data_IF_045591114275
#
_entry.id   IF_045591114275
#
_cell.length_a   1.000
_cell.length_b   1.000
_cell.length_c   1.000
_cell.angle_alpha   90.00
_cell.angle_beta   90.00
_cell.angle_gamma   90.00
#
_symmetry.space_group_name_H-M   'P 1'
#
loop_
_entity.id
_entity.type
_entity.pdbx_description
1 polymer ?
#
# COMPACT_ATOMS: atom_id res chain seq x y z
N UNK A 1 90.83 28.93 13.77
CA UNK A 1 89.40 28.49 13.33
C UNK A 1 89.14 27.15 13.58
N UNK A 2 87.84 27.29 14.67
CA UNK A 2 86.69 26.02 15.54
C UNK A 2 86.07 26.54 16.23
N UNK A 3 84.97 26.50 15.52
CA UNK A 3 83.70 26.86 16.49
C UNK A 3 83.10 25.83 16.63
N UNK A 4 82.63 25.20 17.72
CA UNK A 4 82.07 23.95 18.61
C UNK A 4 80.20 24.33 18.16
N UNK A 5 79.73 22.86 17.60
CA UNK A 5 78.22 22.82 17.28
C UNK A 5 77.63 22.12 18.83
N UNK A 6 76.60 22.85 19.27
CA UNK A 6 75.57 22.69 20.06
C UNK A 6 74.27 22.72 19.28
N UNK A 7 73.72 21.58 19.74
CA UNK A 7 72.39 20.55 19.57
C UNK A 7 71.06 21.87 19.67
N UNK A 8 70.11 21.61 18.31
CA UNK A 8 69.14 21.75 18.77
C UNK A 8 68.26 20.61 18.35
N UNK A 9 67.42 20.10 19.48
CA UNK A 9 66.53 18.18 19.08
C UNK A 9 65.38 19.25 18.58
N UNK A 10 65.14 18.82 17.41
CA UNK A 10 63.59 19.60 16.84
C UNK A 10 62.93 18.22 17.09
N UNK A 11 62.23 18.03 17.83
CA UNK A 11 60.91 17.27 18.03
C UNK A 11 60.00 17.50 17.08
N UNK A 12 60.02 16.19 15.86
CA UNK A 12 58.75 16.34 14.76
C UNK A 12 57.48 15.75 15.75
N UNK A 13 56.48 16.64 15.74
CA UNK A 13 55.08 15.98 16.20
C UNK A 13 54.43 15.56 14.90
N UNK A 14 54.69 14.01 14.29
CA UNK A 14 53.94 13.81 13.27
C UNK A 14 52.18 13.98 14.38
N UNK A 15 51.56 14.75 13.45
CA UNK A 15 50.14 14.94 13.67
C UNK A 15 49.19 13.66 12.33
N UNK A 16 49.65 12.56 12.81
CA UNK A 16 48.53 11.30 11.87
C UNK A 16 47.17 12.09 12.15
N UNK A 17 46.41 12.73 10.94
CA UNK A 17 45.27 13.09 11.01
C UNK A 17 44.63 11.50 10.32
N UNK A 18 44.19 10.94 11.15
CA UNK A 18 43.19 10.21 11.23
C UNK A 18 41.88 10.72 10.35
N UNK A 19 42.18 10.38 9.47
CA UNK A 19 40.61 10.68 8.52
C UNK A 19 39.50 9.25 9.38
N UNK A 20 38.97 10.36 10.22
CA UNK A 20 37.61 9.15 10.35
C UNK A 20 36.64 9.09 8.88
N UNK A 21 36.69 8.34 8.58
CA UNK A 21 35.47 8.10 7.47
C UNK A 21 34.66 7.60 8.72
N UNK A 22 33.79 8.84 8.94
CA UNK A 22 32.58 8.78 9.09
C UNK A 22 31.59 8.00 7.71
N UNK A 23 32.14 7.04 8.10
CA UNK A 23 30.92 5.96 7.06
C UNK A 23 29.42 6.61 7.86
N UNK A 24 28.97 7.30 7.43
CA UNK A 24 27.51 7.59 7.29
C UNK A 24 26.80 5.90 6.83
N UNK A 25 26.18 5.63 8.05
CA UNK A 25 25.98 4.39 7.94
C UNK A 25 23.92 4.75 6.97
N UNK A 26 23.95 4.11 5.62
CA UNK A 26 22.74 4.51 5.15
C UNK A 26 22.03 4.31 5.77
N UNK A 27 20.66 4.82 6.29
CA UNK A 27 19.19 4.15 7.01
C UNK A 27 18.70 3.52 5.53
N UNK A 28 18.04 2.28 6.38
CA UNK A 28 17.85 1.40 5.27
C UNK A 28 15.80 1.82 5.84
N UNK A 29 15.29 1.44 4.21
CA UNK A 29 14.14 1.97 3.62
C UNK A 29 13.31 0.94 3.00
N UNK A 30 11.63 0.48 3.01
CA UNK A 30 11.31 -0.59 2.75
C UNK A 30 10.09 0.03 1.63
N UNK A 31 9.75 -1.00 0.83
CA UNK A 31 8.73 -0.93 -0.10
C UNK A 31 7.95 -2.26 -0.14
N UNK A 32 6.77 -2.08 0.29
CA UNK A 32 5.68 -3.18 -0.27
C UNK A 32 5.68 -2.78 -1.83
N UNK A 33 6.19 -3.96 -2.92
CA UNK A 33 5.88 -3.91 -4.54
C UNK A 33 5.11 -5.03 -4.95
N UNK A 34 4.01 -5.21 -5.45
CA UNK A 34 3.77 -6.02 -6.38
C UNK A 34 3.97 -5.89 -7.66
N UNK A 35 5.07 -6.87 -8.30
CA UNK A 35 5.51 -7.29 -9.85
C UNK A 35 4.79 -8.30 -10.79
N UNK A 36 4.33 -7.73 -11.53
CA UNK A 36 3.25 -8.83 -12.56
C UNK A 36 3.66 -8.43 -13.56
N UNK A 37 3.24 -9.57 -14.66
CA UNK A 37 3.36 -9.85 -15.76
C UNK A 37 2.96 -9.09 -16.81
N UNK A 38 2.78 -8.81 -17.91
CA UNK A 38 2.30 -9.46 -19.13
C UNK A 38 0.41 -9.34 -18.92
N UNK A 39 0.37 -10.50 -18.43
CA UNK A 39 -1.02 -10.81 -18.25
C UNK A 39 -1.97 -10.39 -16.64
N UNK A 40 -0.86 -9.59 -15.83
CA UNK A 40 -1.20 -9.18 -14.70
C UNK A 40 -1.09 -10.32 -13.50
N UNK A 41 -0.31 -11.17 -13.93
CA UNK A 41 -0.29 -12.41 -12.81
C UNK A 41 0.95 -12.08 -12.00
N UNK A 42 1.17 -12.28 -11.07
CA UNK A 42 2.21 -12.10 -10.07
C UNK A 42 3.45 -12.75 -10.30
N UNK A 43 4.41 -12.30 -10.43
CA UNK A 43 5.86 -12.93 -10.43
C UNK A 43 6.45 -13.85 -9.80
N UNK A 44 6.98 -15.13 -9.40
CA UNK A 44 7.29 -15.83 -8.71
C UNK A 44 8.54 -15.48 -8.29
N UNK A 45 9.56 -14.78 -8.96
CA UNK A 45 11.15 -14.97 -8.23
C UNK A 45 11.58 -13.57 -9.12
N UNK A 46 11.12 -12.44 -8.40
CA UNK A 46 11.28 -11.27 -8.71
C UNK A 46 12.80 -10.91 -8.10
N UNK A 47 14.03 -10.44 -9.07
CA UNK A 47 15.30 -10.47 -8.36
C UNK A 47 15.54 -8.56 -8.27
N UNK A 48 16.46 -8.18 -7.93
CA UNK A 48 17.08 -6.84 -7.56
C UNK A 48 17.17 -6.38 -8.99
N UNK A 49 17.90 -6.87 -9.89
CA UNK A 49 17.86 -6.39 -11.35
C UNK A 49 16.82 -6.11 -11.96
N UNK A 50 15.70 -6.64 -11.28
CA UNK A 50 14.08 -6.55 -12.31
C UNK A 50 13.41 -5.23 -11.75
N UNK A 51 14.07 -4.76 -10.84
CA UNK A 51 13.18 -3.34 -9.97
C UNK A 51 14.75 -1.94 -10.20
N UNK A 52 13.91 -0.89 -9.75
CA UNK A 52 14.23 0.28 -10.01
C UNK A 52 14.16 1.11 -9.06
N UNK A 53 14.47 1.65 -7.73
CA UNK A 53 14.00 2.80 -6.70
C UNK A 53 14.32 3.84 -7.22
N UNK A 54 13.78 4.58 -7.07
CA UNK A 54 13.68 6.44 -6.81
C UNK A 54 13.54 7.12 -5.74
N UNK A 55 14.48 7.96 -5.31
CA UNK A 55 13.71 8.77 -4.30
C UNK A 55 14.07 10.56 -5.23
N UNK A 56 13.15 10.93 -5.21
CA UNK A 56 13.04 12.74 -6.07
C UNK A 56 13.51 12.48 -7.35
N UNK A 57 13.25 11.18 -8.15
CA UNK A 57 14.28 11.01 -9.27
C UNK A 57 15.57 10.46 -9.47
N UNK A 58 16.19 10.42 -8.47
CA UNK A 58 17.32 9.70 -7.95
C UNK A 58 17.18 8.63 -7.93
N UNK A 59 17.98 7.42 -8.68
CA UNK A 59 17.78 5.98 -8.28
C UNK A 59 18.57 5.69 -6.55
N UNK A 60 18.24 4.83 -5.85
CA UNK A 60 18.49 4.36 -4.94
C UNK A 60 19.03 2.70 -4.76
N UNK A 61 20.44 2.07 -4.28
CA UNK A 61 20.60 0.85 -4.25
C UNK A 61 19.62 -0.10 -3.41
N UNK A 62 19.07 -0.92 -4.45
CA UNK A 62 18.41 -2.38 -3.58
C UNK A 62 18.73 -2.94 -2.79
N UNK A 63 18.84 -2.97 -1.71
CA UNK A 63 19.67 -3.63 -0.67
C UNK A 63 19.14 -5.28 -0.42
N UNK A 64 18.01 -5.92 -0.82
CA UNK A 64 16.86 -6.90 -0.21
C UNK A 64 15.53 -6.42 -1.13
N UNK A 65 15.40 -7.94 -2.09
CA UNK A 65 13.97 -8.01 -2.39
C UNK A 65 13.80 -9.66 -1.42
N UNK A 66 12.84 -9.89 -0.93
CA UNK A 66 11.86 -10.66 -0.38
C UNK A 66 10.53 -11.00 -0.47
N UNK A 67 10.30 -12.02 -0.23
CA UNK A 67 8.93 -12.17 0.39
C UNK A 67 8.22 -11.22 1.27
N UNK A 68 6.62 -10.54 1.34
CA UNK A 68 6.53 -10.09 2.28
C UNK A 68 6.26 -10.99 3.37
N UNK A 69 6.63 -11.14 4.11
CA UNK A 69 6.25 -12.31 5.51
C UNK A 69 5.16 -11.33 6.33
N UNK A 70 5.03 -9.94 6.84
CA UNK A 70 4.24 -9.34 7.54
C UNK A 70 2.98 -9.21 7.31
N UNK A 71 1.43 -10.03 8.48
CA UNK A 71 0.60 -9.75 8.32
C UNK A 71 0.09 -8.84 7.86
N UNK A 72 -1.15 -8.51 6.75
CA UNK A 72 -1.85 -7.76 5.72
C UNK A 72 -3.24 -7.45 7.23
N UNK A 73 -3.44 -6.00 6.78
CA UNK A 73 -4.18 -5.89 7.45
C UNK A 73 -5.37 -5.01 6.29
N UNK A 74 -6.63 -5.65 5.97
CA UNK A 74 -7.31 -5.46 4.91
C UNK A 74 -8.98 -4.63 5.39
N UNK A 75 -9.30 -3.40 5.18
CA UNK A 75 -10.28 -3.43 4.96
C UNK A 75 -11.14 -3.37 3.89
N UNK A 76 -11.76 -4.15 3.81
CA UNK A 76 -12.96 -4.41 2.67
C UNK A 76 -14.04 -3.36 2.94
N UNK A 77 -13.86 -2.43 1.68
CA UNK A 77 -15.15 -1.28 1.78
C UNK A 77 -15.78 -1.59 0.68
N UNK A 78 -17.73 -1.84 1.38
CA UNK A 78 -18.48 -2.34 0.18
C UNK A 78 -19.96 -1.67 0.47
N UNK A 79 -19.75 -1.11 -1.11
CA UNK A 79 -21.12 -0.32 -1.21
C UNK A 79 -22.03 -1.05 -1.67
N UNK A 80 -22.88 -0.46 -0.44
CA UNK A 80 -24.60 -1.44 -0.20
C UNK A 80 -25.55 -0.65 -0.46
N UNK A 81 -25.51 0.60 -0.79
CA UNK A 81 -26.28 1.61 -1.19
C UNK A 81 -27.41 1.08 -2.32
N UNK A 82 -28.28 1.93 -2.31
CA UNK A 82 -29.48 1.81 -3.71
C UNK A 82 -28.67 1.50 -4.54
N UNK A 83 -27.80 1.69 -5.15
CA UNK A 83 -27.40 1.95 -6.80
C UNK A 83 -26.31 0.34 -6.42
N UNK A 84 -26.19 -0.66 -5.36
CA UNK A 84 -25.85 -1.53 -5.35
C UNK A 84 -26.53 -2.89 -5.34
N UNK A 85 -28.01 -2.63 -4.84
CA UNK A 85 -29.21 -3.50 -5.48
C UNK A 85 -29.32 -4.40 -6.65
N UNK A 86 -28.80 -3.93 -7.60
CA UNK A 86 -28.53 -5.25 -8.92
C UNK A 86 -27.49 -6.25 -8.59
N UNK A 87 -26.89 -5.61 -8.16
CA UNK A 87 -25.51 -6.49 -7.87
C UNK A 87 -25.41 -7.47 -6.89
N UNK A 88 -25.58 -7.03 -5.28
CA UNK A 88 -25.59 -7.77 -4.50
C UNK A 88 -25.39 -9.08 -4.50
N UNK A 89 -26.52 -10.29 -5.74
CA UNK A 89 -25.65 -11.29 -5.21
C UNK A 89 -24.03 -11.72 -5.78
N UNK A 90 -23.91 -11.12 -6.58
CA UNK A 90 -22.11 -11.09 -7.34
C UNK A 90 -21.02 -10.55 -6.15
N UNK A 91 -21.62 -9.35 -5.50
CA UNK A 91 -20.95 -9.22 -4.23
C UNK A 91 -20.48 -9.98 -3.73
N UNK A 92 -21.76 -10.93 -2.92
CA UNK A 92 -21.79 -11.75 -1.94
C UNK A 92 -20.69 -12.98 -2.24
N UNK A 93 -20.85 -13.46 -3.23
CA UNK A 93 -19.69 -14.78 -3.94
C UNK A 93 -18.36 -14.27 -4.03
N UNK A 94 -18.37 -12.92 -4.32
CA UNK A 94 -16.78 -12.41 -5.23
C UNK A 94 -15.88 -11.59 -3.87
N UNK A 95 -16.75 -11.36 -2.69
CA UNK A 95 -16.49 -11.09 -1.43
C UNK A 95 -16.18 -12.06 -0.47
N UNK A 96 -16.43 -12.85 -1.01
CA UNK A 96 -16.59 -14.34 0.11
C UNK A 96 -15.58 -14.94 -0.23
N UNK A 97 -15.29 -15.19 -1.63
CA UNK A 97 -14.13 -15.79 -2.70
C UNK A 97 -12.94 -14.91 -1.68
N UNK A 98 -12.74 -13.33 -2.03
CA UNK A 98 -11.83 -12.37 -1.75
C UNK A 98 -11.32 -12.60 -0.29
N UNK A 99 -12.29 -12.57 0.64
CA UNK A 99 -11.72 -12.84 2.33
C UNK A 99 -11.23 -14.01 2.23
N UNK A 100 -11.88 -15.16 1.61
CA UNK A 100 -11.05 -16.33 1.54
C UNK A 100 -9.17 -16.87 1.29
N UNK A 101 -9.17 -15.86 -0.05
CA UNK A 101 -7.87 -15.65 -0.36
C UNK A 101 -7.50 -14.75 0.23
N UNK A 102 -7.30 -13.79 1.41
CA UNK A 102 -6.73 -12.97 2.33
C UNK A 102 -6.02 -13.48 3.42
N UNK A 103 -7.37 -14.17 4.24
CA UNK A 103 -7.40 -14.78 5.40
C UNK A 103 -7.11 -15.61 5.68
N UNK A 104 -7.49 -16.50 4.49
CA UNK A 104 -7.06 -18.35 4.63
C UNK A 104 -5.67 -18.36 3.50
N UNK A 105 -4.82 -17.36 3.45
CA UNK A 105 -4.10 -17.38 2.63
C UNK A 105 -3.03 -18.13 3.73
N UNK A 106 -1.93 -19.38 3.35
CA UNK A 106 -1.11 -20.40 3.99
C UNK A 106 -0.04 -19.84 4.25
N UNK A 107 0.73 -18.92 2.93
CA UNK A 107 2.05 -18.17 2.97
C UNK A 107 2.32 -17.12 4.25
N UNK A 108 1.30 -16.43 4.84
CA UNK A 108 1.05 -15.66 5.29
C UNK A 108 -0.07 -15.83 6.90
N UNK A 109 0.87 -16.43 8.07
CA UNK A 109 -0.29 -16.37 8.91
C UNK A 109 -1.12 -14.85 9.66
N UNK A 110 -1.99 -14.84 9.48
CA UNK A 110 -2.53 -13.71 10.66
C UNK A 110 -2.86 -12.54 9.54
N UNK A 111 -3.11 -12.56 8.30
CA UNK A 111 -4.24 -11.74 7.33
C UNK A 111 -5.13 -11.24 8.06
N UNK A 112 -5.86 -10.72 8.77
CA UNK A 112 -6.86 -9.72 8.65
C UNK A 112 -7.63 -9.23 7.90
N UNK A 113 -8.84 -9.17 7.86
CA UNK A 113 -9.67 -8.78 7.25
C UNK A 113 -10.95 -7.80 8.17
N UNK A 114 -11.40 -6.72 7.96
CA UNK A 114 -12.69 -6.12 8.10
C UNK A 114 -13.41 -5.76 7.09
N UNK A 115 -14.53 -5.80 7.34
CA UNK A 115 -15.92 -5.45 6.01
C UNK A 115 -16.39 -4.25 6.73
N UNK A 116 -16.76 -3.04 5.84
CA UNK A 116 -17.02 -1.99 6.17
C UNK A 116 -17.72 -1.84 4.85
N UNK A 117 -19.55 -1.49 5.45
CA UNK A 117 -20.78 -1.15 4.46
C UNK A 117 -20.60 0.48 4.33
N UNK A 118 -20.70 0.88 3.07
CA UNK A 118 -20.70 2.00 2.94
C UNK A 118 -22.69 3.10 2.68
N UNK A 119 -23.50 2.23 2.96
CA UNK A 119 -24.93 2.66 2.58
C UNK A 119 -24.99 3.89 4.17
N UNK A 120 -25.49 4.78 3.75
CA UNK A 120 -25.57 6.45 4.55
C UNK A 120 -24.86 6.77 5.91
N UNK A 121 -24.00 5.92 5.94
CA UNK A 121 -22.42 6.27 7.15
C UNK A 121 -22.19 4.70 6.81
N UNK A 122 -20.33 4.92 6.85
CA UNK A 122 -19.36 4.13 7.12
C UNK A 122 -19.87 3.09 8.35
N UNK A 123 -19.92 1.95 8.52
CA UNK A 123 -20.61 1.22 9.41
C UNK A 123 -19.53 -0.49 9.34
N UNK A 124 -18.59 -0.78 10.34
CA UNK A 124 -17.91 -1.70 10.70
C UNK A 124 -18.87 -3.10 10.24
N UNK A 125 -19.19 -3.97 9.59
CA UNK A 125 -19.79 -5.18 9.23
C UNK A 125 -19.27 -6.38 10.87
N UNK A 126 -18.29 -6.52 10.42
CA UNK A 126 -17.30 -7.22 10.91
C UNK A 126 -15.94 -6.53 11.14
N UNK A 127 -15.03 -6.40 12.48
CA UNK A 127 -13.88 -5.82 12.61
C UNK A 127 -12.64 -7.27 12.31
N UNK A 128 -11.59 -6.49 12.29
CA UNK A 128 -10.74 -7.01 12.02
C UNK A 128 -10.42 -8.31 12.48
N UNK A 129 -10.21 -9.23 11.48
CA UNK A 129 -10.31 -10.84 12.26
C UNK A 129 -9.47 -11.85 11.11
N UNK A 130 -8.98 -12.58 11.01
CA UNK A 130 -8.68 -13.84 10.37
C UNK A 130 -9.52 -15.19 10.21
N UNK A 131 -10.33 -15.03 11.19
CA UNK A 131 -11.96 -15.93 10.99
C UNK A 131 -12.46 -15.98 9.78
N UNK A 132 -12.11 -16.83 8.83
CA UNK A 132 -12.34 -17.24 7.51
C UNK A 132 -13.86 -17.43 7.65
N UNK A 133 -14.53 -18.23 8.17
CA UNK A 133 -16.10 -18.79 8.47
C UNK A 133 -16.95 -17.71 8.66
N UNK A 134 -16.35 -16.37 9.60
CA UNK A 134 -16.84 -15.25 10.20
C UNK A 134 -17.15 -14.18 9.20
N UNK A 135 -15.69 -14.00 8.60
CA UNK A 135 -15.45 -13.25 7.15
C UNK A 135 -16.56 -13.80 6.09
N UNK A 136 -16.56 -15.01 5.53
CA UNK A 136 -17.08 -15.01 4.52
C UNK A 136 -19.10 -15.63 4.83
N UNK A 137 -19.27 -15.66 6.22
CA UNK A 137 -20.54 -15.28 6.32
C UNK A 137 -21.13 -14.14 6.83
N UNK A 138 -20.09 -12.89 7.31
CA UNK A 138 -20.90 -11.02 7.07
C UNK A 138 -20.75 -11.22 5.44
N UNK A 139 -19.42 -11.32 4.89
CA UNK A 139 -20.07 -11.23 3.17
C UNK A 139 -20.65 -11.46 2.71
N UNK A 140 -21.40 -12.60 2.65
CA UNK A 140 -22.78 -13.29 2.09
C UNK A 140 -23.76 -12.50 2.65
N UNK A 141 -24.13 -12.24 3.88
CA UNK A 141 -24.98 -10.93 4.48
C UNK A 141 -25.08 -9.98 3.78
N UNK A 142 -24.66 -9.10 3.39
CA UNK A 142 -24.52 -7.99 2.59
C UNK A 142 -25.73 -8.01 1.61
N UNK A 143 -26.04 -6.66 2.05
CA UNK A 143 -27.45 -6.65 1.13
C UNK A 143 -27.55 -4.91 1.08
N UNK A 144 -28.30 -4.88 -0.24
CA UNK A 144 -28.20 -3.30 -0.10
C UNK A 144 -29.48 -2.69 0.73
N UNK A 145 -29.26 -0.95 1.16
CA UNK A 145 -29.85 -0.41 2.02
C UNK A 145 -30.12 0.49 1.00
N UNK A 146 -31.78 0.21 1.18
CA UNK A 146 -32.89 1.08 -0.33
C UNK A 146 -32.93 2.36 0.35
N UNK A 147 -32.98 3.03 -0.53
CA UNK A 147 -33.26 4.62 -0.22
C UNK A 147 -31.98 5.59 -0.05
N UNK A 148 -30.53 4.53 0.17
CA UNK A 148 -29.55 5.21 0.65
C UNK A 148 -28.08 5.62 -0.31
N UNK A 149 -27.17 6.60 0.21
CA UNK A 149 -26.34 6.45 -0.69
C UNK A 149 -24.88 6.10 -0.47
N UNK A 150 -23.81 6.45 -1.08
CA UNK A 150 -22.43 5.72 -0.60
C UNK A 150 -21.79 6.69 0.33
N UNK A 151 -21.05 6.20 1.17
CA UNK A 151 -20.03 7.63 2.12
C UNK A 151 -18.48 6.94 1.73
N UNK A 152 -17.68 6.97 0.55
CA UNK A 152 -16.81 6.28 0.47
C UNK A 152 -15.86 7.14 0.67
N UNK A 153 -15.68 8.14 0.65
CA UNK A 153 -14.58 9.23 1.41
C UNK A 153 -14.62 9.19 2.48
N UNK A 154 -15.30 9.51 2.84
CA UNK A 154 -15.50 9.49 4.93
C UNK A 154 -15.06 8.36 5.14
N UNK A 155 -15.79 7.06 4.76
CA UNK A 155 -15.17 5.80 5.06
C UNK A 155 -13.13 5.59 4.79
N UNK A 156 -12.89 6.02 3.57
CA UNK A 156 -11.46 5.82 3.44
C UNK A 156 -10.70 6.58 4.53
N UNK A 157 -11.05 7.99 4.88
CA UNK A 157 -10.79 8.65 5.92
C UNK A 157 -10.87 8.16 7.24
N UNK A 158 -12.13 7.59 7.64
CA UNK A 158 -12.09 6.77 8.81
C UNK A 158 -11.70 5.59 9.25
N UNK A 159 -11.34 4.85 8.37
CA UNK A 159 -10.35 3.71 7.76
C UNK A 159 -8.77 4.16 7.92
N UNK A 160 -8.27 4.76 7.60
CA UNK A 160 -7.12 5.40 8.02
C UNK A 160 -6.56 6.27 8.82
N UNK A 161 -7.99 6.48 9.99
CA UNK A 161 -7.37 6.78 11.29
C UNK A 161 -7.59 5.99 11.90
N UNK A 162 -8.42 4.87 11.75
CA UNK A 162 -8.48 3.62 12.33
C UNK A 162 -7.17 2.30 12.60
N UNK A 163 -6.48 2.58 11.21
CA UNK A 163 -5.01 1.88 10.73
C UNK A 163 -3.92 2.68 12.00
N UNK A 164 -4.19 4.12 11.98
CA UNK A 164 -2.89 4.55 12.20
C UNK A 164 -3.16 4.41 13.63
N UNK A 165 -4.40 4.48 14.61
CA UNK A 165 -4.65 4.40 16.20
C UNK A 165 -4.23 2.88 16.04
N UNK A 166 -4.18 1.90 15.49
CA UNK A 166 -3.75 0.04 15.78
C UNK A 166 -1.98 0.16 15.26
N UNK A 167 -1.52 0.92 14.80
CA UNK A 167 -0.21 1.40 14.45
C UNK A 167 0.26 -0.71 13.39
N UNK A 168 -0.91 -0.28 12.24
CA UNK A 168 -0.79 -1.31 11.41
C UNK A 168 0.45 -1.36 10.26
N UNK A 169 1.27 -2.43 10.60
CA UNK A 169 2.29 -2.22 9.81
C UNK A 169 1.98 -2.16 8.11
N UNK A 170 0.96 -3.45 7.60
CA UNK A 170 0.97 -3.62 6.35
C UNK A 170 -0.34 -3.16 6.17
N UNK A 171 -1.27 -1.79 5.72
CA UNK A 171 -2.53 -1.75 5.61
C UNK A 171 -2.85 -1.86 4.30
N UNK A 172 -4.12 -2.24 3.97
CA UNK A 172 -4.49 -1.86 2.58
C UNK A 172 -6.36 -1.65 2.41
N UNK A 173 -6.59 -0.61 1.59
CA UNK A 173 -7.84 -0.48 1.42
C UNK A 173 -8.19 -1.30 0.05
N UNK A 174 -9.43 -2.10 0.23
CA UNK A 174 -9.88 -2.51 -0.81
C UNK A 174 -11.79 -2.18 -0.86
N UNK A 175 -11.72 -0.97 -1.73
CA UNK A 175 -13.40 -0.60 -2.11
C UNK A 175 -13.65 -1.30 -3.28
N UNK A 176 -14.87 -1.95 -3.04
CA UNK A 176 -15.76 -2.43 -4.26
C UNK A 176 -17.15 -1.59 -4.06
N UNK A 177 -17.09 -0.88 -5.28
CA UNK A 177 -18.16 0.16 -5.26
C UNK A 177 -19.32 0.70 -6.43
N UNK A 178 -20.21 0.93 -6.42
CA UNK A 178 -20.84 1.01 -7.93
C UNK A 178 -20.49 2.29 -8.45
N UNK A 179 -20.75 2.86 -9.48
CA UNK A 179 -20.69 4.00 -10.41
C UNK A 179 -21.72 4.54 -9.93
N UNK A 180 -22.28 4.61 -9.11
CA UNK A 180 -23.52 6.10 -8.49
C UNK A 180 -22.28 7.23 -8.14
N UNK A 181 -23.13 8.27 -7.19
CA UNK A 181 -22.75 9.29 -7.28
C UNK A 181 -22.00 8.77 -5.51
N UNK A 182 -21.03 9.57 -4.60
CA UNK A 182 -20.82 9.45 -3.44
C UNK A 182 -21.49 10.77 -2.80
N UNK A 183 -22.06 10.85 -1.47
CA UNK A 183 -22.70 11.62 -0.92
C UNK A 183 -21.80 11.72 0.46
N UNK A 184 -20.48 11.97 0.09
CA UNK A 184 -19.46 12.31 1.21
C UNK A 184 -19.38 13.90 1.00
N UNK A 185 -19.34 15.10 2.04
CA UNK A 185 -18.69 16.06 1.91
C UNK A 185 -17.21 16.73 1.94
N UNK A 186 -16.16 15.05 1.79
CA UNK A 186 -15.04 15.22 1.80
C UNK A 186 -14.49 16.04 0.39
N UNK A 187 -13.08 16.77 0.40
CA UNK A 187 -12.55 17.33 -0.78
C UNK A 187 -11.34 16.40 -0.72
N UNK A 188 -11.36 16.27 -2.43
CA UNK A 188 -10.56 15.34 -2.84
C UNK A 188 -9.33 15.14 -1.96
N UNK A 189 -8.31 16.72 -1.81
CA UNK A 189 -7.00 16.72 -1.77
C UNK A 189 -7.14 15.87 0.27
N UNK A 190 -7.87 16.63 0.73
CA UNK A 190 -7.89 15.95 2.01
C UNK A 190 -7.59 14.59 1.89
N UNK A 191 -8.43 13.51 1.37
CA UNK A 191 -8.39 12.05 0.93
C UNK A 191 -7.21 11.36 0.40
N UNK A 192 -7.13 12.14 -0.63
CA UNK A 192 -5.36 11.94 -1.27
C UNK A 192 -4.20 12.16 -0.46
N UNK A 193 -4.54 13.33 0.54
CA UNK A 193 -2.95 13.59 1.30
C UNK A 193 -2.66 12.48 2.21
N UNK A 194 -3.94 11.86 3.04
CA UNK A 194 -4.07 11.16 4.07
C UNK A 194 -4.25 9.38 3.50
N UNK A 195 -4.28 9.14 2.20
CA UNK A 195 -3.86 8.22 1.73
C UNK A 195 -2.33 8.03 1.26
N UNK A 196 -1.68 9.32 0.96
CA UNK A 196 -0.31 9.32 0.30
C UNK A 196 0.68 8.86 1.89
N UNK A 197 0.03 9.53 3.18
CA UNK A 197 0.37 9.19 4.01
C UNK A 197 0.29 8.17 5.11
N UNK A 198 -0.39 7.32 4.40
CA UNK A 198 -0.64 5.97 5.19
C UNK A 198 -0.10 5.27 5.69
N UNK A 199 0.61 4.64 4.24
CA UNK A 199 1.49 3.58 3.74
C UNK A 199 0.26 2.27 3.64
N UNK A 200 -1.03 2.96 3.54
CA UNK A 200 -1.67 1.71 2.69
C UNK A 200 -1.91 1.83 1.05
N UNK A 201 -2.22 0.69 0.90
CA UNK A 201 -2.19 0.72 -0.90
C UNK A 201 -3.81 0.38 -1.28
N UNK A 202 -4.34 1.08 -1.69
CA UNK A 202 -6.17 1.36 -1.93
C UNK A 202 -6.12 1.19 -3.48
N UNK A 203 -6.92 0.11 -3.33
CA UNK A 203 -7.47 -0.40 -4.14
C UNK A 203 -8.83 -0.30 -4.47
N UNK A 204 -9.68 -0.43 -6.06
CA UNK A 204 -10.79 0.16 -6.06
C UNK A 204 -11.56 -0.78 -7.71
N UNK A 205 -12.25 -1.25 -7.60
CA UNK A 205 -13.37 -1.96 -8.54
C UNK A 205 -14.56 -1.30 -8.57
N UNK A 206 -14.72 -0.27 -9.16
CA UNK A 206 -16.00 0.32 -9.70
C UNK A 206 -16.78 -0.58 -10.73
N UNK A 207 -18.08 -1.21 -10.21
CA UNK A 207 -19.06 -2.05 -11.18
C UNK A 207 -20.01 -1.07 -11.54
N UNK A 208 -20.72 -1.35 -13.06
CA UNK A 208 -21.37 -0.28 -13.65
C UNK A 208 -21.30 0.32 -14.09
N UNK A 209 -21.96 1.08 -14.98
CA UNK A 209 -21.60 2.52 -15.90
C UNK A 209 -21.48 3.36 -15.04
N UNK A 210 -20.53 4.32 -15.53
CA UNK A 210 -20.33 5.46 -14.93
C UNK A 210 -21.38 6.43 -15.09
N UNK A 211 -22.47 7.38 -14.23
CA UNK A 211 -23.38 8.13 -14.66
C UNK A 211 -22.57 9.66 -13.89
N UNK A 212 -22.16 10.08 -15.12
CA UNK A 212 -21.71 11.50 -14.25
C UNK A 212 -20.20 11.69 -13.88
N UNK A 213 -19.28 12.87 -13.62
CA UNK A 213 -18.34 13.38 -13.00
C UNK A 213 -18.63 13.79 -12.04
N UNK A 214 -18.58 13.08 -11.12
CA UNK A 214 -18.11 13.62 -9.60
C UNK A 214 -16.91 14.06 -9.30
N UNK A 215 -15.92 14.98 -9.41
CA UNK A 215 -14.79 15.87 -9.58
C UNK A 215 -14.12 14.95 -8.27
N UNK A 216 -14.75 15.47 -6.69
CA UNK A 216 -13.73 14.73 -5.66
C UNK A 216 -13.70 12.78 -5.55
N UNK A 217 -14.49 12.20 -5.97
CA UNK A 217 -14.86 11.03 -6.23
C UNK A 217 -13.64 10.62 -7.28
N UNK A 218 -14.12 11.03 -8.55
CA UNK A 218 -13.07 10.71 -9.61
C UNK A 218 -11.56 10.94 -8.97
N UNK A 219 -10.94 12.58 -9.12
CA UNK A 219 -9.88 12.47 -8.52
C UNK A 219 -9.30 11.63 -7.39
N UNK A 220 -9.93 11.28 -6.13
CA UNK A 220 -9.78 10.08 -5.24
C UNK A 220 -9.29 8.51 -5.49
N UNK A 221 -10.63 8.18 -6.97
CA UNK A 221 -10.09 7.06 -7.46
C UNK A 221 -8.97 6.80 -8.19
N UNK A 222 -8.91 8.12 -9.29
CA UNK A 222 -7.86 7.89 -9.93
C UNK A 222 -6.35 8.16 -9.41
N UNK A 223 -6.05 9.55 -8.34
CA UNK A 223 -5.16 10.09 -7.91
C UNK A 223 -4.85 9.03 -6.67
N UNK A 224 -5.55 8.38 -5.65
CA UNK A 224 -5.57 7.86 -4.55
C UNK A 224 -5.17 6.11 -4.89
N UNK A 225 -5.26 5.16 -5.74
CA UNK A 225 -5.10 4.39 -6.35
C UNK A 225 -3.49 4.46 -6.89
N UNK A 226 -3.28 5.17 -7.93
CA UNK A 226 -2.04 5.52 -8.55
C UNK A 226 -1.16 5.83 -7.71
N UNK A 227 -0.81 6.77 -6.52
CA UNK A 227 0.11 7.32 -6.25
C UNK A 227 0.17 6.23 -4.68
N UNK A 228 -0.86 5.46 -4.38
CA UNK A 228 -0.54 4.54 -3.39
C UNK A 228 -0.06 2.79 -3.97
N UNK A 229 -0.22 2.39 -4.92
CA UNK A 229 0.83 1.97 -6.03
C UNK A 229 -0.99 0.37 -6.10
N UNK A 230 -1.61 0.51 -5.98
CA UNK A 230 -3.21 0.01 -6.08
C UNK A 230 -3.57 -0.12 -7.31
N UNK A 231 -5.13 -0.35 -7.80
CA UNK A 231 -5.70 -1.34 -8.80
C UNK A 231 -7.19 -0.06 -8.61
N UNK A 232 -6.92 0.91 -10.36
CA UNK A 232 -8.32 1.00 -10.19
C UNK A 232 -9.35 0.45 -11.43
N UNK A 233 -9.72 -0.26 -11.24
CA UNK A 233 -10.49 -1.51 -12.26
C UNK A 233 -11.70 -0.68 -12.34
N UNK A 234 -12.58 -0.73 -13.56
CA UNK A 234 -14.07 -0.47 -13.94
C UNK A 234 -14.70 -1.80 -14.47
N UNK A 235 -15.55 -2.21 -14.08
CA UNK A 235 -16.38 -3.67 -14.73
C UNK A 235 -17.64 -3.27 -15.37
N UNK A 236 -18.05 -3.36 -16.60
CA UNK A 236 -19.51 -3.41 -16.65
C UNK A 236 -20.18 -4.21 -16.19
N UNK A 237 -19.67 -5.50 -16.20
CA UNK A 237 -20.63 -6.50 -15.09
C UNK A 237 -19.83 -7.13 -14.04
N UNK A 238 -21.42 -7.21 -13.33
CA UNK A 238 -20.57 -7.72 -11.72
C UNK A 238 -20.24 -9.17 -12.16
N UNK A 239 -20.33 -9.84 -13.14
CA UNK A 239 -19.87 -11.07 -13.17
C UNK A 239 -18.40 -11.57 -13.17
N UNK A 240 -17.62 -10.28 -13.73
CA UNK A 240 -16.28 -9.70 -13.45
C UNK A 240 -15.67 -9.65 -12.31
N UNK A 241 -16.41 -9.46 -11.46
CA UNK A 241 -16.19 -8.96 -10.04
C UNK A 241 -15.23 -9.69 -9.53
N UNK A 242 -15.73 -11.37 -9.29
CA UNK A 242 -14.89 -12.52 -8.71
C UNK A 242 -13.59 -12.35 -9.06
N UNK A 243 -13.57 -12.74 -10.19
CA UNK A 243 -11.89 -12.26 -11.10
C UNK A 243 -11.00 -11.22 -10.70
N UNK A 244 -11.62 -10.17 -10.54
CA UNK A 244 -10.71 -8.80 -10.77
C UNK A 244 -10.26 -8.57 -9.15
N UNK A 245 -11.13 -9.07 -8.47
CA UNK A 245 -11.28 -9.27 -6.59
C UNK A 245 -10.55 -10.54 -6.52
N UNK A 246 -10.16 -11.36 -6.93
CA UNK A 246 -8.96 -11.92 -7.35
C UNK A 246 -8.26 -11.87 -7.62
N UNK A 247 -7.73 -10.88 -8.64
CA UNK A 247 -5.95 -10.15 -8.62
C UNK A 247 -5.94 -9.44 -8.11
N UNK A 248 -6.88 -8.91 -7.00
CA UNK A 248 -6.19 -8.09 -6.04
C UNK A 248 -5.89 -8.53 -4.68
N UNK A 249 -6.74 -9.37 -4.66
CA UNK A 249 -6.24 -10.91 -3.44
C UNK A 249 -5.03 -11.47 -3.88
N UNK A 250 -4.49 -11.92 -5.16
CA UNK A 250 -3.07 -12.11 -5.40
C UNK A 250 -1.67 -11.40 -5.47
N UNK A 251 -2.69 -9.70 -5.91
CA UNK A 251 -1.83 -8.93 -5.50
C UNK A 251 -0.66 -8.82 -4.29
N UNK A 252 -1.82 -8.53 -3.38
CA UNK A 252 -1.67 -8.53 -2.53
C UNK A 252 -1.09 -9.50 -1.63
N UNK A 253 -1.11 -10.97 -2.01
CA UNK A 253 -0.64 -11.91 -1.00
C UNK A 253 0.84 -12.23 -1.40
N UNK A 254 1.06 -11.75 -2.76
CA UNK A 254 2.55 -12.00 -3.40
C UNK A 254 3.45 -10.84 -3.50
N UNK A 255 3.27 -9.79 -2.56
CA UNK A 255 4.11 -8.85 -2.38
C UNK A 255 5.36 -9.22 -2.10
N UNK A 256 6.61 -8.40 -2.52
CA UNK A 256 7.79 -8.32 -1.78
C UNK A 256 7.92 -7.15 -1.17
N UNK A 257 8.84 -7.32 0.05
CA UNK A 257 9.59 -6.17 0.86
C UNK A 257 10.57 -6.13 0.10
N UNK A 258 10.64 -4.70 -0.44
CA UNK A 258 12.10 -4.25 -0.95
C UNK A 258 12.51 -3.17 -0.44
N UNK A 259 14.12 -3.29 0.15
CA UNK A 259 14.58 -2.62 1.04
C UNK A 259 15.57 -2.18 0.24
N UNK A 260 15.66 -0.62 0.53
CA UNK A 260 16.88 0.52 -0.25
C UNK A 260 18.05 0.92 0.66
N UNK A 261 19.02 1.28 0.42
CA UNK A 261 19.78 2.81 0.85
C UNK A 261 19.07 3.71 0.68
N UNK A 262 18.94 4.75 1.81
CA UNK A 262 18.74 5.99 1.84
C UNK A 262 19.81 6.60 2.84
N UNK A 263 20.13 7.67 1.96
CA UNK A 263 21.39 8.71 2.82
C UNK A 263 20.92 9.28 3.90
N UNK A 264 21.47 9.15 5.12
CA UNK A 264 21.02 9.98 6.26
C UNK A 264 20.63 11.73 5.57
N UNK A 265 19.34 12.15 5.81
CA UNK A 265 18.68 13.37 5.23
C UNK A 265 17.63 13.59 6.41
N UNK A 266 17.98 15.14 6.40
CA UNK A 266 16.73 15.43 7.63
C UNK A 266 15.25 15.68 6.79
N UNK A 267 15.38 16.22 5.64
CA UNK A 267 14.37 16.31 4.29
C UNK A 267 13.97 14.82 3.98
N UNK A 268 12.97 14.31 3.83
CA UNK A 268 11.92 13.65 3.60
C UNK A 268 12.15 13.38 2.31
N UNK A 269 11.87 12.34 1.57
CA UNK A 269 12.02 12.91 -0.25
C UNK A 269 10.36 13.37 -0.42
N UNK A 270 10.26 13.72 -1.19
CA UNK A 270 8.61 14.20 -2.05
C UNK A 270 8.16 13.15 -2.41
N UNK A 271 8.56 12.50 -3.50
CA UNK A 271 8.09 11.70 -4.12
C UNK A 271 9.15 9.99 -4.22
N UNK A 272 8.78 8.71 -3.81
CA UNK A 272 9.32 7.42 -3.77
C UNK A 272 8.68 6.42 -4.56
N UNK A 273 9.58 6.49 -5.64
CA UNK A 273 8.76 5.43 -6.95
C UNK A 273 9.71 4.17 -6.80
N UNK A 274 9.15 3.17 -7.55
CA UNK A 274 9.35 2.11 -8.02
C UNK A 274 9.25 1.41 -9.40
N UNK A 275 9.34 0.61 -9.96
CA UNK A 275 9.32 0.54 -11.40
C UNK A 275 10.07 -0.49 -11.55
N UNK A 276 9.91 -1.06 -13.14
CA UNK A 276 10.63 -2.38 -13.53
C UNK A 276 12.12 -1.72 -13.87
N UNK A 277 12.50 -2.19 -14.16
CA UNK A 277 13.95 -2.23 -14.97
C UNK A 277 14.02 -2.83 -16.29
N UNK A 278 13.24 -3.61 -16.66
CA UNK A 278 12.53 -4.48 -18.30
C UNK A 278 11.54 -4.46 -18.11
N UNK A 279 11.12 -4.40 -19.67
CA UNK A 279 9.54 -4.35 -20.49
C UNK A 279 9.35 -5.36 -19.85
N UNK A 280 7.90 -5.21 -20.12
CA UNK A 280 6.69 -6.35 -19.69
C UNK A 280 6.71 -7.06 -18.36
N UNK A 281 7.26 -6.21 -17.15
CA UNK A 281 6.57 -6.04 -16.31
C UNK A 281 5.54 -4.82 -16.12
N UNK A 282 4.69 -5.00 -14.64
CA UNK A 282 4.15 -3.81 -14.05
C UNK A 282 4.44 -3.61 -12.83
N UNK A 283 4.96 -3.05 -12.40
CA UNK A 283 5.60 -2.76 -10.79
C UNK A 283 4.45 -1.52 -10.38
N UNK A 284 4.01 -2.38 -9.09
CA UNK A 284 3.29 -0.81 -8.11
C UNK A 284 3.88 -1.36 -6.87
N UNK A 285 3.77 -0.19 -6.18
CA UNK A 285 4.58 -0.31 -4.41
C UNK A 285 4.06 1.17 -3.55
N UNK A 286 4.06 0.83 -2.57
CA UNK A 286 4.17 1.56 -1.51
C UNK A 286 5.12 1.63 -0.48
N UNK A 287 5.62 3.11 -0.08
CA UNK A 287 6.46 2.74 1.16
C UNK A 287 5.96 2.26 2.52
N UNK A 288 6.58 1.50 2.79
CA UNK A 288 6.66 1.04 4.72
C UNK A 288 6.76 2.36 5.57
N UNK A 289 5.90 2.43 6.47
CA UNK A 289 5.22 3.14 7.11
C UNK A 289 6.32 3.25 8.55
N UNK A 290 6.95 3.99 9.03
CA UNK A 290 7.72 4.06 10.24
C UNK A 290 8.73 3.04 10.72
N UNK A 291 9.71 2.74 9.83
CA UNK A 291 11.42 2.53 10.19
C UNK A 291 12.15 2.79 10.88
N UNK A 292 11.43 2.82 12.18
CA UNK A 292 12.67 3.71 13.32
C UNK A 292 13.59 1.91 12.99
N UNK A 293 15.48 2.09 13.32
CA UNK A 293 16.00 1.21 13.03
C UNK A 293 15.94 -0.13 14.33
N UNK A 294 15.64 -1.05 13.85
CA UNK A 294 16.14 -2.47 14.54
C UNK A 294 17.09 -3.10 14.07
N UNK A 295 18.86 -2.39 14.85
CA UNK A 295 19.88 -2.57 14.17
C UNK A 295 20.91 -1.86 14.99
N UNK A 296 20.56 -2.33 16.48
CA UNK A 296 21.70 -1.91 17.47
C UNK A 296 21.58 -3.07 18.61
N UNK A 297 22.54 -4.07 18.48
CA UNK A 297 22.94 -5.43 20.18
C UNK A 297 23.33 -3.65 21.00
#
# INVERSE_FOLDING_TARGET
>A
MRKTAVRGALVALLLAAASGELSSQAQQRSLYVSVLDRSGVPVADVARSDLTVREDKVEREILSVARAGEPLHVALLVDNSQAADPYIREYRDALAGFVTAIAGDQAVSGNQVSIITLADRPTVAIDYTSNVEGLTKEARRVFAFRGSGSYLLDAILETLTGFRKREVSRPAIVAVITAGPDLSYRHYEEVVEALRGSGATFHVIVVGRPIGVEVDRSVVLSAGTHDTGGRYENVLAASALSARLKQVADDLTHQYKVTYARPQTLIPPERITVAAAKEGLTVRGIPVKGEHEQGRP
#
